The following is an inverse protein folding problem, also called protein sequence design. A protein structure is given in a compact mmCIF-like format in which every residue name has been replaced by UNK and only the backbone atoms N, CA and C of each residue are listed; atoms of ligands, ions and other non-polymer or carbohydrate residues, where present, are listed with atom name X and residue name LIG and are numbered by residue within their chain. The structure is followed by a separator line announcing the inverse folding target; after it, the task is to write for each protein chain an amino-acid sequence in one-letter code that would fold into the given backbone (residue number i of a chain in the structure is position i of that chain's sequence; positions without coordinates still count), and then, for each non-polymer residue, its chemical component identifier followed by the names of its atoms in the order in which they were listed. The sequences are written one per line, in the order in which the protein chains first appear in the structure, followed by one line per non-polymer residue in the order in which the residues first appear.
data_IF_192088033577
#
_entry.id   IF_192088033577
#
_cell.length_a   1.000
_cell.length_b   1.000
_cell.length_c   1.000
_cell.angle_alpha   90.00
_cell.angle_beta   90.00
_cell.angle_gamma   90.00
#
_symmetry.space_group_name_H-M   'P 1'
#
loop_
_entity.id
_entity.type
_entity.pdbx_description
1 polymer ?
#
# COMPACT_ATOMS: atom_id res chain seq x y z
N UNK A 1 11.97 9.35 6.44
CA UNK A 1 10.61 8.29 5.64
C UNK A 1 9.82 8.42 4.65
N UNK A 2 9.76 7.11 3.92
CA UNK A 2 9.21 7.26 2.88
C UNK A 2 7.57 7.75 2.81
N UNK A 3 7.38 8.63 1.99
CA UNK A 3 5.55 8.64 2.22
C UNK A 3 4.92 8.10 0.50
N UNK A 4 4.72 7.11 0.40
CA UNK A 4 3.72 6.18 -0.88
C UNK A 4 2.36 6.50 -1.02
N UNK A 5 2.05 7.81 -1.74
CA UNK A 5 0.93 8.08 -1.64
C UNK A 5 0.21 7.31 -2.42
N UNK A 6 0.44 6.52 -3.32
CA UNK A 6 -0.56 5.41 -4.05
C UNK A 6 -1.03 4.47 -2.98
N UNK A 7 -0.14 3.88 -2.05
CA UNK A 7 -0.85 3.47 -0.82
C UNK A 7 -2.35 3.75 -0.87
N UNK A 8 -2.49 5.04 -0.27
CA UNK A 8 -3.97 5.44 -0.17
C UNK A 8 -4.62 5.34 -0.90
N UNK A 9 -3.92 5.95 -2.34
CA UNK A 9 -5.25 5.81 -3.46
C UNK A 9 -5.44 5.09 -4.27
N UNK A 10 -4.70 4.08 -4.05
CA UNK A 10 -5.05 2.50 -4.26
C UNK A 10 -6.11 2.16 -3.64
N UNK A 11 -6.02 2.15 -2.35
CA UNK A 11 -7.25 1.60 -1.17
C UNK A 11 -8.44 2.40 -1.74
N UNK A 12 -8.35 4.03 -1.64
CA UNK A 12 -9.46 4.30 -1.97
C UNK A 12 -9.97 3.93 -3.29
N UNK A 13 -9.44 4.02 -4.26
CA UNK A 13 -9.86 3.77 -6.04
C UNK A 13 -10.51 2.23 -5.35
N UNK A 14 -10.12 1.42 -4.69
CA UNK A 14 -10.69 0.26 -4.38
C UNK A 14 -11.49 0.11 -3.06
N UNK A 15 -12.17 1.63 -3.02
CA UNK A 15 -13.21 1.73 -1.66
C UNK A 15 -13.23 0.57 -0.55
N UNK A 16 -11.78 0.71 -0.40
CA UNK A 16 -11.70 -0.05 1.44
C UNK A 16 -11.02 0.68 2.24
N UNK A 17 -11.18 0.51 3.50
CA UNK A 17 -10.82 1.09 4.54
C UNK A 17 -9.81 0.78 4.98
N UNK A 18 -9.04 2.02 5.37
CA UNK A 18 -7.28 1.34 6.52
C UNK A 18 -7.96 -0.06 7.10
N UNK A 19 -9.13 -0.04 8.17
CA UNK A 19 -9.27 -1.46 8.31
C UNK A 19 -8.92 -2.39 7.62
N UNK A 20 -9.84 -2.32 6.37
CA UNK A 20 -9.53 -3.83 5.53
C UNK A 20 -8.12 -4.29 5.24
N UNK A 21 -7.74 -3.10 4.83
CA UNK A 21 -6.46 -3.18 4.13
C UNK A 21 -5.59 -3.45 5.69
N UNK A 22 -5.56 -2.89 7.00
CA UNK A 22 -4.66 -3.67 7.82
C UNK A 22 -5.35 -5.00 8.19
N UNK A 23 -6.55 -5.71 8.25
CA UNK A 23 -6.83 -7.01 8.59
C UNK A 23 -5.97 -7.78 7.47
N UNK A 24 -6.03 -7.52 5.85
CA UNK A 24 -5.37 -8.23 4.82
C UNK A 24 -3.92 -8.60 5.47
N UNK A 25 -3.31 -7.41 5.98
CA UNK A 25 -1.81 -7.54 6.20
C UNK A 25 -1.46 -8.04 7.51
N UNK A 26 -2.62 -8.59 8.24
CA UNK A 26 -2.32 -9.09 9.54
C UNK A 26 -1.56 -8.67 10.61
N UNK A 27 -2.36 -6.89 10.36
CA UNK A 27 -1.83 -6.17 11.65
C UNK A 27 -2.92 -4.74 12.07
N UNK A 28 -2.32 -4.16 13.59
CA UNK A 28 -3.79 -3.25 13.65
C UNK A 28 -3.50 -2.12 12.87
N UNK A 29 -4.65 -1.15 13.06
CA UNK A 29 -5.32 -0.34 11.95
C UNK A 29 -4.11 0.61 12.43
N UNK A 30 -3.79 0.89 13.78
CA UNK A 30 -2.92 1.85 14.24
C UNK A 30 -1.64 1.89 13.12
N UNK A 31 -0.95 0.34 12.91
CA UNK A 31 0.15 0.36 12.44
C UNK A 31 0.19 0.37 10.64
N UNK A 32 -0.84 0.05 10.07
CA UNK A 32 -1.34 0.44 8.83
C UNK A 32 -1.20 1.98 8.69
N UNK A 33 -2.05 2.72 9.60
CA UNK A 33 -1.74 3.81 9.52
C UNK A 33 -0.63 4.97 9.19
N UNK A 34 0.06 4.58 9.87
CA UNK A 34 1.36 5.04 10.26
C UNK A 34 2.33 4.58 8.42
N UNK A 35 2.07 3.55 8.37
CA UNK A 35 2.60 3.16 6.96
C UNK A 35 1.97 4.70 6.18
N UNK A 36 0.44 4.51 5.62
CA UNK A 36 0.02 4.78 5.20
C UNK A 36 0.51 6.54 4.81
N UNK A 37 0.59 7.31 5.56
CA UNK A 37 1.25 8.69 6.11
C UNK A 37 2.16 8.75 6.57
N UNK A 38 2.94 7.82 6.15
CA UNK A 38 4.51 7.86 5.70
C UNK A 38 5.39 8.15 7.23
N UNK A 39 4.76 7.59 8.24
CA UNK A 39 4.83 7.79 9.51
C UNK A 39 6.28 7.06 9.64
N UNK A 40 6.11 6.01 9.54
CA UNK A 40 6.65 4.67 9.13
C UNK A 40 7.58 4.29 8.13
N UNK A 41 8.45 3.52 7.80
CA UNK A 41 9.15 3.16 6.13
C UNK A 41 8.37 1.51 6.36
N UNK A 42 7.71 1.78 5.12
CA UNK A 42 7.24 0.36 4.83
C UNK A 42 7.68 -0.72 4.46
N UNK A 43 7.85 -1.74 5.07
CA UNK A 43 8.51 -2.81 4.51
C UNK A 43 8.65 -3.51 2.86
N UNK A 44 9.33 -3.97 2.87
CA UNK A 44 9.21 -4.87 0.91
C UNK A 44 8.43 -6.15 1.07
N UNK A 45 8.16 -7.05 2.15
CA UNK A 45 7.12 -7.43 2.33
C UNK A 45 5.83 -6.97 2.41
N UNK A 46 5.48 -5.87 3.18
CA UNK A 46 3.96 -5.02 2.88
C UNK A 46 3.87 -4.57 1.60
N UNK A 47 4.53 -4.18 1.14
CA UNK A 47 5.13 -3.45 -0.47
C UNK A 47 4.60 -4.85 -1.43
N UNK A 48 4.83 -5.94 -1.05
CA UNK A 48 4.64 -7.29 -1.95
C UNK A 48 3.68 -7.22 -1.85
N UNK A 49 2.86 -7.65 -1.02
CA UNK A 49 1.35 -7.85 -0.16
C UNK A 49 0.50 -6.96 -0.87
N UNK A 50 0.70 -5.18 -0.78
CA UNK A 50 -0.21 -4.87 -1.14
C UNK A 50 -0.55 -4.90 -3.07
N UNK A 51 0.78 -5.08 -3.22
CA UNK A 51 0.76 -5.29 -4.99
C UNK A 51 0.24 -6.49 -5.52
N UNK A 52 -0.11 -7.18 -4.64
CA UNK A 52 -0.70 -8.43 -5.21
C UNK A 52 -1.98 -8.46 -4.82
N UNK A 53 -2.33 -7.20 -3.45
CA UNK A 53 -3.88 -7.38 -3.47
C UNK A 53 -4.20 -6.38 -4.43
N UNK A 54 -3.75 -5.45 -4.81
CA UNK A 54 -4.31 -4.37 -5.58
C UNK A 54 -4.01 -4.92 -7.15
N UNK A 55 -3.05 -6.31 -7.27
CA UNK A 55 -3.16 -6.62 -8.85
C UNK A 55 -2.26 -6.01 -9.69
N UNK A 56 -0.80 -5.26 -8.64
CA UNK A 56 -0.49 -3.99 -9.97
C UNK A 56 0.78 -4.53 -8.90
N UNK A 57 2.27 -3.58 -9.44
CA UNK A 57 3.54 -4.14 -8.68
C UNK A 57 4.14 -2.93 -7.95
N UNK A 58 4.75 -3.31 -7.31
CA UNK A 58 5.94 -2.26 -6.49
C UNK A 58 6.27 -1.29 -6.74
N UNK A 59 7.04 -1.29 -8.19
CA UNK A 59 7.37 -0.10 -9.21
C UNK A 59 5.92 0.91 -8.97
N UNK A 60 4.87 0.50 -8.71
CA UNK A 60 3.89 1.54 -9.16
C UNK A 60 3.27 1.87 -8.15
N UNK A 61 3.96 1.15 -7.02
CA UNK A 61 3.27 1.45 -5.56
C UNK A 61 4.73 3.28 -5.14
N UNK A 62 5.89 2.36 -5.47
CA UNK A 62 6.90 3.27 -5.52
C UNK A 62 7.21 4.65 -6.09
N UNK A 63 6.23 4.52 -7.32
CA UNK A 63 6.30 6.08 -8.08
C UNK A 63 7.13 6.00 -9.18
N UNK A 64 7.78 4.72 -9.50
CA UNK A 64 9.25 4.43 -10.13
C UNK A 64 8.70 4.14 -11.55
N UNK A 65 6.98 3.71 -11.78
CA UNK A 65 5.92 3.97 -12.88
C UNK A 65 4.84 4.47 -12.97
N UNK A 66 4.49 4.86 -13.84
CA UNK A 66 3.03 5.55 -14.09
C UNK A 66 1.78 4.09 -14.31
N UNK A 67 2.35 3.02 -15.03
CA UNK A 67 1.79 2.23 -15.58
C UNK A 67 1.19 1.06 -14.45
N UNK A 68 0.09 0.99 -13.77
CA UNK A 68 -0.31 -0.10 -12.42
C UNK A 68 -0.64 -1.12 -13.15
N UNK A 69 -0.35 -1.67 -14.64
CA UNK A 69 -0.67 -3.07 -14.87
C UNK A 69 0.67 -3.92 -14.64
N UNK A 70 0.33 -4.94 -14.47
CA UNK A 70 1.88 -6.11 -14.53
C UNK A 70 2.13 -6.43 -15.49
N UNK A 71 3.54 -6.60 -15.78
CA UNK A 71 3.58 -6.96 -16.88
C UNK A 71 4.96 -6.69 -17.34
#
# INVERSE_FOLDING_TARGET
MAYYKRIRELREDHDKTQNDIAKYLDMKQPQYYRYENGLRDVPSDVLIALAKYYNTTTDYILGLTNNPNKK
#
